data_IF_576564949348
#
_entry.id   IF_576564949348
#
_cell.length_a   1.000
_cell.length_b   1.000
_cell.length_c   1.000
_cell.angle_alpha   90.00
_cell.angle_beta   90.00
_cell.angle_gamma   90.00
#
_symmetry.space_group_name_H-M   'P 1'
#
loop_
_entity.id
_entity.type
_entity.pdbx_description
1 polymer ?
#
# COMPACT_ATOMS: atom_id res chain seq x y z
N UNK A 1 -2.59 -5.30 20.80
CA UNK A 1 -3.53 -5.31 21.88
C UNK A 1 -3.73 -6.71 22.00
N UNK A 2 -4.31 -7.15 23.21
CA UNK A 2 -4.74 -8.56 23.74
C UNK A 2 -6.17 -8.15 23.05
N UNK A 3 -6.85 -7.10 22.56
CA UNK A 3 -8.15 -6.94 21.73
C UNK A 3 -8.00 -7.03 20.14
N UNK A 4 -9.13 -7.30 19.39
CA UNK A 4 -9.26 -6.90 18.45
C UNK A 4 -8.71 -5.54 17.53
N UNK A 5 -8.60 -5.01 18.52
CA UNK A 5 -8.55 -3.51 17.81
C UNK A 5 -7.05 -2.88 18.09
N UNK A 6 -6.48 -2.19 16.87
CA UNK A 6 -5.03 -1.91 16.65
C UNK A 6 -4.75 -0.96 17.65
N UNK A 7 -3.39 -0.56 18.43
CA UNK A 7 -3.12 0.21 19.29
C UNK A 7 -1.89 0.95 19.05
N UNK A 8 -1.52 1.99 18.75
CA UNK A 8 0.10 2.38 18.80
C UNK A 8 0.94 2.73 20.37
N UNK A 9 1.87 1.88 20.49
CA UNK A 9 2.60 1.75 21.69
C UNK A 9 4.18 2.25 21.56
N UNK A 10 4.66 2.50 22.01
CA UNK A 10 5.79 2.23 22.44
C UNK A 10 6.27 1.11 23.03
N UNK A 11 6.76 -0.12 22.42
CA UNK A 11 7.14 -1.40 22.51
C UNK A 11 7.95 -1.97 24.18
N UNK A 12 7.51 -2.57 25.21
CA UNK A 12 8.74 -2.68 26.05
C UNK A 12 9.01 -1.41 27.05
N UNK A 13 7.92 -0.35 27.23
CA UNK A 13 8.50 0.76 27.73
C UNK A 13 7.03 0.83 28.39
N UNK A 14 6.92 2.26 29.74
CA UNK A 14 5.71 2.07 30.33
C UNK A 14 5.06 3.08 29.58
N UNK A 15 4.85 3.79 28.89
CA UNK A 15 4.22 4.72 27.69
C UNK A 15 3.05 3.81 27.66
N UNK A 16 1.72 4.82 27.59
CA UNK A 16 0.53 4.19 27.36
C UNK A 16 0.15 3.36 26.48
N UNK A 17 -0.66 2.84 25.80
CA UNK A 17 -1.15 2.71 24.31
C UNK A 17 -2.52 4.07 24.46
N UNK A 18 -2.46 3.90 23.06
CA UNK A 18 -3.23 4.67 22.22
C UNK A 18 -4.23 4.21 21.10
N UNK A 19 -5.44 4.60 21.30
CA UNK A 19 -5.83 4.23 19.79
C UNK A 19 -5.30 3.88 18.30
N UNK A 20 -5.19 3.46 17.51
CA UNK A 20 -4.50 3.84 16.68
C UNK A 20 -5.93 4.57 15.37
N UNK A 21 -6.99 3.75 15.64
CA UNK A 21 -8.25 4.57 15.01
C UNK A 21 -8.16 6.31 14.91
N UNK A 22 -8.17 6.65 16.57
CA UNK A 22 -8.21 7.87 16.69
C UNK A 22 -7.04 8.72 16.19
N UNK A 23 -5.76 7.68 16.35
CA UNK A 23 -4.97 8.87 15.60
C UNK A 23 -4.72 8.70 14.34
N UNK A 24 -5.62 7.94 13.20
CA UNK A 24 -5.74 8.11 12.17
C UNK A 24 -6.43 9.35 11.75
N UNK A 25 -7.63 9.18 12.75
CA UNK A 25 -8.85 10.36 12.49
C UNK A 25 -8.06 11.56 12.75
N UNK A 26 -7.31 11.73 13.93
CA UNK A 26 -6.73 12.96 14.15
C UNK A 26 -5.60 13.60 12.97
N UNK A 27 -5.01 12.31 11.74
CA UNK A 27 -4.40 12.76 11.30
C UNK A 27 -5.03 12.86 9.86
N UNK A 28 -6.26 12.39 9.65
CA UNK A 28 -6.95 12.62 8.43
C UNK A 28 -7.70 14.20 8.74
N UNK A 29 -7.94 14.78 9.99
CA UNK A 29 -8.02 16.07 10.55
C UNK A 29 -7.18 17.20 10.25
N UNK A 30 -5.93 16.90 10.02
CA UNK A 30 -4.50 17.96 10.60
C UNK A 30 -3.46 18.07 9.48
N UNK A 31 -3.58 16.57 8.32
CA UNK A 31 -2.45 16.55 7.46
C UNK A 31 -2.48 17.79 6.65
N UNK A 32 -3.38 18.42 5.93
CA UNK A 32 -3.01 19.87 4.96
C UNK A 32 -3.84 21.04 5.64
N UNK A 33 -3.35 21.40 7.12
CA UNK A 33 -4.11 21.96 7.55
C UNK A 33 -3.24 23.41 6.76
N UNK A 34 -1.56 23.13 6.85
CA UNK A 34 -0.59 24.13 6.90
C UNK A 34 0.33 24.06 5.88
N UNK A 35 0.13 22.83 5.18
CA UNK A 35 1.00 22.59 3.91
C UNK A 35 0.51 21.51 3.06
N UNK A 36 -0.25 21.55 1.72
CA UNK A 36 -0.57 21.23 0.62
C UNK A 36 0.40 19.99 0.44
N UNK A 37 1.51 20.04 0.94
CA UNK A 37 2.67 18.82 0.33
C UNK A 37 2.44 17.78 1.04
N UNK A 38 3.07 16.51 0.37
CA UNK A 38 2.71 15.07 0.40
C UNK A 38 2.98 14.76 1.97
N UNK A 39 2.50 13.88 2.95
CA UNK A 39 2.51 13.25 4.34
C UNK A 39 2.92 12.09 4.11
N UNK A 40 4.09 11.31 4.48
CA UNK A 40 4.44 10.58 4.60
C UNK A 40 4.35 9.70 6.01
N UNK A 41 3.64 8.70 5.95
CA UNK A 41 3.00 7.75 7.42
C UNK A 41 4.27 6.72 7.56
N UNK A 42 5.31 6.39 8.08
CA UNK A 42 6.44 5.69 8.57
C UNK A 42 5.63 4.40 9.23
N UNK A 43 5.26 3.46 9.25
CA UNK A 43 4.13 2.30 10.28
C UNK A 43 5.40 1.39 10.46
N UNK A 44 5.80 1.37 11.75
CA UNK A 44 6.01 0.31 12.24
C UNK A 44 5.21 -1.32 13.07
N UNK A 45 5.01 -1.61 11.78
CA UNK A 45 4.14 -2.89 11.99
C UNK A 45 3.88 -4.13 13.01
N UNK A 46 4.16 -4.11 14.29
CA UNK A 46 3.97 -5.45 14.88
C UNK A 46 2.81 -5.87 14.95
N UNK A 47 1.01 -5.48 14.49
CA UNK A 47 0.38 -5.58 14.51
C UNK A 47 0.17 -7.41 13.72
N UNK A 48 -1.35 -8.15 13.97
CA UNK A 48 -1.25 -9.44 13.30
C UNK A 48 -2.24 -9.35 12.17
N UNK A 49 -2.30 -9.98 11.33
CA UNK A 49 -3.15 -10.28 10.01
C UNK A 49 -4.54 -9.23 10.57
N UNK A 50 -5.21 -9.29 11.30
CA UNK A 50 -6.58 -8.82 11.28
C UNK A 50 -6.42 -7.28 11.64
N UNK A 51 -5.83 -7.24 12.91
CA UNK A 51 -5.46 -5.66 13.26
C UNK A 51 -4.91 -5.09 12.13
N UNK A 52 -3.87 -5.93 11.17
CA UNK A 52 -3.59 -5.30 10.07
C UNK A 52 -4.40 -4.80 8.91
N UNK A 53 -5.50 -5.85 8.80
CA UNK A 53 -6.99 -5.21 8.05
C UNK A 53 -7.39 -4.28 8.36
N UNK A 54 -7.72 -4.16 9.92
CA UNK A 54 -8.65 -3.27 10.48
C UNK A 54 -7.81 -1.54 10.13
N UNK A 55 -6.58 -1.43 10.17
CA UNK A 55 -5.54 -0.50 10.10
C UNK A 55 -5.66 -0.04 8.97
N UNK A 56 -5.67 -1.03 8.06
CA UNK A 56 -5.91 -0.67 6.41
C UNK A 56 -7.30 -0.12 5.79
N UNK A 57 -8.25 -0.64 6.60
CA UNK A 57 -9.34 -0.04 7.00
C UNK A 57 -10.01 1.01 6.77
N UNK A 58 -9.01 1.51 8.57
CA UNK A 58 -9.58 2.95 8.81
C UNK A 58 -8.37 3.95 8.22
N UNK A 59 -7.73 3.63 7.51
CA UNK A 59 -7.03 4.71 6.18
C UNK A 59 -7.59 4.24 5.13
N UNK A 60 -8.24 3.96 4.46
CA UNK A 60 -9.35 4.03 3.61
C UNK A 60 -10.94 4.79 4.15
N UNK A 61 -10.93 4.96 5.06
CA UNK A 61 -12.33 5.03 5.40
C UNK A 61 -12.23 6.59 6.06
N UNK A 62 -10.93 7.18 6.87
CA UNK A 62 -10.15 8.17 7.04
C UNK A 62 -9.79 9.12 6.12
N UNK A 63 -8.88 8.65 5.51
CA UNK A 63 -7.92 9.60 4.64
C UNK A 63 -9.11 9.56 3.42
N UNK A 64 -9.58 8.40 2.71
CA UNK A 64 -10.84 8.55 1.61
C UNK A 64 -9.51 8.99 0.12
N UNK A 65 -9.88 9.87 -0.68
CA UNK A 65 -9.26 10.29 -1.33
C UNK A 65 -7.66 11.19 -1.51
N UNK A 66 -7.56 10.85 0.08
CA UNK A 66 -6.15 11.71 0.38
C UNK A 66 -5.16 10.65 0.37
N UNK A 67 -5.83 9.37 0.78
CA UNK A 67 -4.76 7.70 0.27
C UNK A 67 -4.48 7.85 -0.98
N UNK A 68 -3.12 7.90 -1.19
CA UNK A 68 -1.95 7.35 -2.15
C UNK A 68 -2.21 5.32 -2.66
N UNK A 69 -3.46 4.59 -2.56
CA UNK A 69 -3.19 3.51 -2.66
C UNK A 69 -3.02 2.79 -3.88
N UNK A 70 -2.81 3.20 -5.02
CA UNK A 70 -2.49 2.89 -6.37
C UNK A 70 -1.68 3.98 -6.85
N UNK A 71 -0.34 3.36 -7.56
CA UNK A 71 0.63 4.31 -7.93
C UNK A 71 -0.28 5.19 -9.46
N UNK A 72 0.61 6.11 -9.73
CA UNK A 72 0.27 7.32 -10.27
C UNK A 72 0.45 6.69 -11.74
N UNK A 73 -0.28 6.70 -12.81
CA UNK A 73 -0.16 6.41 -14.22
C UNK A 73 1.26 6.89 -15.05
N UNK A 74 1.30 8.58 -14.53
CA UNK A 74 2.69 8.99 -14.81
C UNK A 74 3.74 8.20 -14.32
N UNK A 75 3.50 7.56 -13.13
CA UNK A 75 4.86 7.20 -12.25
C UNK A 75 4.93 5.91 -12.19
N UNK A 76 4.82 4.54 -12.72
CA UNK A 76 4.56 3.30 -12.40
C UNK A 76 5.76 2.77 -11.75
N UNK A 77 5.60 1.38 -10.61
CA UNK A 77 6.38 1.09 -9.90
C UNK A 77 7.12 0.28 -10.61
N UNK A 78 7.84 0.68 -11.84
CA UNK A 78 9.10 -0.08 -12.46
C UNK A 78 10.40 0.97 -12.66
N UNK A 79 11.77 -0.35 -12.53
CA UNK A 79 12.43 -0.17 -12.43
C UNK A 79 13.36 1.26 -13.49
N UNK A 80 13.50 2.03 -13.06
CA UNK A 80 14.24 3.47 -13.74
C UNK A 80 12.96 4.60 -14.42
N UNK A 81 11.69 4.43 -13.07
CA UNK A 81 11.11 5.64 -13.31
C UNK A 81 11.77 5.71 -11.81
N UNK A 82 11.80 7.33 -12.10
CA UNK A 82 12.13 8.52 -10.54
C UNK A 82 10.53 8.58 -10.18
N UNK A 83 10.63 8.26 -8.76
CA UNK A 83 9.42 9.31 -7.94
C UNK A 83 9.05 10.75 -8.14
N UNK A 84 7.64 10.99 -8.08
CA UNK A 84 6.60 11.90 -8.85
C UNK A 84 7.43 13.19 -8.20
N UNK A 85 7.47 14.72 -8.54
CA UNK A 85 7.79 15.81 -7.17
C UNK A 85 6.44 15.49 -6.63
N UNK A 86 7.00 16.42 -4.83
CA UNK A 86 6.31 16.64 -4.51
C UNK A 86 4.96 17.34 -5.00
N UNK A 87 4.89 18.24 -5.92
CA UNK A 87 3.99 19.28 -6.52
C UNK A 87 2.92 17.93 -7.49
N UNK A 88 2.96 17.01 -7.39
CA UNK A 88 2.06 16.14 -8.09
C UNK A 88 1.59 15.12 -7.37
N UNK A 89 2.09 15.15 -5.89
CA UNK A 89 1.52 14.35 -4.96
C UNK A 89 0.58 15.57 -3.90
N UNK A 90 0.07 16.41 -4.09
CA UNK A 90 -0.32 17.24 -3.23
C UNK A 90 -1.26 16.85 -2.79
N UNK A 91 -1.52 16.85 -1.13
CA UNK A 91 -2.69 16.34 -0.02
C UNK A 91 -2.80 14.97 -0.60
N UNK A 92 -1.71 13.89 -0.93
CA UNK A 92 -2.03 12.91 -0.91
C UNK A 92 -0.89 12.31 0.58
N UNK A 93 -1.45 11.30 1.33
CA UNK A 93 -0.95 10.34 2.15
C UNK A 93 -0.50 9.32 2.13
N UNK A 94 0.97 9.22 2.05
CA UNK A 94 1.56 7.71 1.77
C UNK A 94 1.87 6.67 2.74
N UNK A 95 1.53 5.82 2.80
CA UNK A 95 1.77 4.43 3.74
C UNK A 95 2.94 4.02 3.41
N UNK A 96 3.85 4.04 4.52
CA UNK A 96 5.56 3.43 4.27
C UNK A 96 5.45 1.92 5.29
N UNK A 97 4.93 1.52 4.79
CA UNK A 97 4.68 0.03 5.39
C UNK A 97 5.43 -1.50 4.77
N UNK A 98 6.01 -2.33 5.72
CA UNK A 98 6.24 -3.90 4.70
C UNK A 98 5.80 -4.07 3.66
N UNK A 99 6.11 -4.42 2.55
CA UNK A 99 5.02 -4.41 1.35
C UNK A 99 5.44 -6.48 0.91
N UNK A 100 4.70 -7.08 0.88
CA UNK A 100 4.95 -8.38 0.71
C UNK A 100 5.13 -8.83 -1.09
N UNK A 101 6.08 -9.05 -1.76
CA UNK A 101 5.60 -9.43 -2.97
C UNK A 101 5.57 -10.54 -3.23
N UNK A 102 4.91 -10.50 -3.67
CA UNK A 102 3.83 -12.06 -4.49
C UNK A 102 4.51 -12.36 -6.12
N UNK A 103 5.38 -13.26 -5.79
CA UNK A 103 5.60 -13.58 -7.16
C UNK A 103 4.95 -13.75 -7.79
N UNK A 104 4.83 -12.91 -9.28
CA UNK A 104 3.80 -12.99 -10.14
C UNK A 104 4.23 -14.85 -10.90
N UNK A 105 3.05 -15.69 -10.81
CA UNK A 105 3.80 -17.07 -11.49
C UNK A 105 3.10 -16.76 -12.90
N UNK A 106 4.42 -17.48 -13.89
CA UNK A 106 4.59 -17.06 -15.16
C UNK A 106 3.98 -18.33 -15.51
N UNK A 107 2.27 -18.38 -15.34
CA UNK A 107 1.99 -19.31 -16.38
C UNK A 107 2.30 -19.79 -17.99
N UNK A 108 3.43 -20.58 -17.66
CA UNK A 108 3.71 -21.21 -19.17
C UNK A 108 2.47 -21.43 -19.62
N UNK A 109 2.24 -21.10 -20.73
CA UNK A 109 1.66 -21.07 -21.95
C UNK A 109 2.57 -22.57 -23.00
N UNK A 110 2.10 -24.03 -23.39
CA UNK A 110 2.63 -24.37 -23.87
C UNK A 110 1.31 -24.18 -25.06
N UNK A 111 2.58 -23.88 -26.33
CA UNK A 111 2.50 -23.58 -27.54
C UNK A 111 2.23 -24.97 -27.89
N UNK A 112 1.28 -25.40 -28.54
CA UNK A 112 0.62 -26.60 -29.30
C UNK A 112 0.87 -26.90 -30.65
N UNK A 113 2.56 -26.77 -31.12
CA UNK A 113 2.80 -26.83 -33.50
C UNK A 113 1.73 -28.29 -33.51
N UNK A 114 0.71 -28.13 -33.68
CA UNK A 114 0.37 -29.36 -34.56
C UNK A 114 0.67 -28.44 -36.43
N UNK A 115 1.18 -29.56 -37.16
CA UNK A 115 1.48 -29.46 -38.51
C UNK A 115 0.59 -30.56 -39.18
N UNK A 116 -0.07 -30.47 -39.65
CA UNK A 116 -0.31 -31.40 -40.91
C UNK A 116 0.01 -31.83 -41.89
N UNK A 117 -0.07 -33.05 -42.48
CA UNK A 117 0.71 -33.37 -43.59
C UNK A 117 -0.09 -33.10 -44.90
N UNK A 118 0.73 -33.03 -46.51
CA UNK A 118 -0.26 -33.49 -47.55
C UNK A 118 1.14 -33.63 -48.25
N UNK A 119 0.94 -33.75 -49.44
CA UNK A 119 1.30 -34.96 -49.83
C UNK A 119 2.12 -34.71 -51.39
N UNK A 120 3.49 -35.51 -51.81
CA UNK A 120 3.91 -36.10 -53.02
C UNK A 120 3.91 -35.56 -54.30
N UNK A 121 4.54 -35.67 -55.20
CA UNK A 121 4.36 -35.74 -56.55
C UNK A 121 4.71 -34.89 -57.54
N UNK A 122 5.42 -35.23 -58.81
CA UNK A 122 6.18 -36.45 -59.13
C UNK A 122 7.82 -35.93 -59.36
#
# INVERSE_FOLDING_TARGET
GRTEEPVIVHGYTFVPEISAREVIEAIAESAFKTSDYPVILSFENHCNPRQQAKIAQYCRDYFGDMLLDTPLDSHQLEPGVHLPPPSLLRRKIIIKNKKKHHKKSVASGKVATGNGDVPHAP
#
